data_IF_774586108511
#
_entry.id   IF_774586108511
#
_cell.length_a   1.000
_cell.length_b   1.000
_cell.length_c   1.000
_cell.angle_alpha   90.00
_cell.angle_beta   90.00
_cell.angle_gamma   90.00
#
_symmetry.space_group_name_H-M   'P 1'
#
loop_
_entity.id
_entity.type
_entity.pdbx_description
1 polymer ?
#
# COMPACT_ATOMS: atom_id res chain seq x y z
N UNK A 1 -13.00 -8.48 3.54
CA UNK A 1 -12.12 -8.69 4.51
C UNK A 1 -12.13 -9.70 5.28
N UNK A 2 -11.62 -10.30 6.23
CA UNK A 2 -12.09 -10.94 6.89
C UNK A 2 -11.47 -10.62 8.53
N UNK A 3 -12.15 -10.96 9.41
CA UNK A 3 -11.35 -10.88 10.76
C UNK A 3 -11.13 -12.03 11.35
N UNK A 4 -10.30 -12.36 11.92
CA UNK A 4 -10.01 -13.81 12.63
C UNK A 4 -9.83 -13.78 13.95
N UNK A 5 -9.60 -15.29 14.74
CA UNK A 5 -8.57 -14.55 15.74
C UNK A 5 -6.99 -15.09 15.21
N UNK A 6 -5.93 -14.12 16.57
CA UNK A 6 -4.76 -14.01 16.00
C UNK A 6 -4.48 -15.22 16.31
N UNK A 7 -3.35 -15.78 15.62
CA UNK A 7 -2.43 -16.84 15.54
C UNK A 7 -1.11 -16.49 16.56
N UNK A 8 -0.86 -15.59 16.52
CA UNK A 8 0.40 -14.81 17.90
C UNK A 8 -0.39 -14.18 18.73
N UNK A 9 0.62 -13.08 19.22
CA UNK A 9 0.51 -12.03 20.19
C UNK A 9 0.11 -10.53 19.50
N UNK A 10 -1.62 -10.82 18.83
CA UNK A 10 -1.61 -9.62 18.61
C UNK A 10 -3.55 -9.70 18.89
N UNK A 11 -4.27 -8.45 18.85
CA UNK A 11 -5.88 -8.74 19.07
C UNK A 11 -6.70 -9.70 18.42
N UNK A 12 -6.15 -9.37 17.18
CA UNK A 12 -7.15 -10.27 16.02
C UNK A 12 -6.00 -10.23 14.80
N UNK A 13 -6.40 -10.92 13.74
CA UNK A 13 -6.20 -10.86 12.32
C UNK A 13 -7.00 -10.18 11.39
N UNK A 14 -6.57 -9.91 9.88
CA UNK A 14 -6.90 -9.36 9.29
C UNK A 14 -6.38 -10.31 8.36
N UNK A 15 -7.60 -10.78 7.10
CA UNK A 15 -7.24 -11.05 5.94
C UNK A 15 -7.75 -10.53 4.61
N UNK A 16 -7.19 -9.59 4.10
CA UNK A 16 -7.16 -9.00 2.58
C UNK A 16 -6.93 -9.75 1.43
N UNK A 17 -8.41 -9.99 0.70
CA UNK A 17 -8.81 -10.01 -0.35
C UNK A 17 -8.49 -8.78 -1.53
N UNK A 18 -8.02 -9.09 -2.89
CA UNK A 18 -8.18 -8.76 -3.91
C UNK A 18 -9.52 -9.08 -4.65
N UNK A 19 -9.80 -7.97 -5.94
CA UNK A 19 -11.09 -8.47 -6.22
C UNK A 19 -11.60 -9.15 -7.23
N UNK A 20 -10.28 -9.94 -7.24
CA UNK A 20 -9.92 -11.36 -7.87
C UNK A 20 -10.10 -12.38 -7.12
N UNK A 21 -10.37 -12.39 -5.84
CA UNK A 21 -10.63 -13.16 -4.71
C UNK A 21 -9.01 -14.13 -4.52
N UNK A 22 -7.52 -13.30 -4.96
CA UNK A 22 -6.53 -13.44 -4.14
C UNK A 22 -6.21 -12.94 -2.78
N UNK A 23 -5.66 -13.61 -2.00
CA UNK A 23 -5.21 -12.78 -0.92
C UNK A 23 -3.54 -11.75 -1.09
N UNK A 24 -4.38 -10.55 -0.23
CA UNK A 24 -3.36 -9.27 -0.58
C UNK A 24 -2.26 -9.46 0.29
N UNK A 25 -0.98 -8.95 0.39
CA UNK A 25 -0.22 -8.49 1.42
C UNK A 25 -1.08 -7.89 2.70
N UNK A 26 -0.76 -6.62 2.60
CA UNK A 26 -1.74 -5.21 2.99
C UNK A 26 -2.55 -4.41 2.06
N UNK A 27 -3.33 -4.03 2.81
CA UNK A 27 -4.22 -2.70 2.70
C UNK A 27 -4.17 -1.53 3.88
N UNK A 28 -3.99 -0.89 3.73
CA UNK A 28 -3.51 0.72 4.34
C UNK A 28 -5.15 1.16 5.23
N UNK A 29 -5.58 1.11 3.79
CA UNK A 29 -6.94 1.58 3.99
C UNK A 29 -7.79 0.62 4.41
N UNK A 30 -7.67 -0.69 4.04
CA UNK A 30 -8.38 -1.73 5.03
C UNK A 30 -8.31 -1.61 6.62
N UNK A 31 -6.84 -1.31 6.89
CA UNK A 31 -6.52 -1.67 8.17
C UNK A 31 -6.79 -0.60 9.30
N UNK A 32 -7.24 0.74 8.26
CA UNK A 32 -7.59 2.01 9.11
C UNK A 32 -9.53 1.56 9.24
N UNK A 33 -9.84 0.86 8.50
CA UNK A 33 -11.64 0.10 8.40
C UNK A 33 -11.58 -0.90 9.52
N UNK A 34 -10.47 -1.76 9.34
CA UNK A 34 -10.60 -3.27 10.57
C UNK A 34 -10.20 -2.43 11.66
N UNK A 35 -9.75 -1.33 12.20
CA UNK A 35 -9.13 -1.26 13.51
C UNK A 35 -10.70 -0.09 14.19
N UNK A 36 -11.31 0.16 13.06
CA UNK A 36 -12.41 1.16 13.45
C UNK A 36 -13.51 -0.20 13.80
N UNK A 37 -13.48 -0.94 13.45
CA UNK A 37 -14.61 -2.30 13.31
C UNK A 37 -14.10 -2.96 14.50
N UNK A 38 -12.70 -3.27 14.80
CA UNK A 38 -12.29 -3.70 16.03
C UNK A 38 -12.25 -3.04 17.29
N UNK A 39 -12.75 -1.62 17.18
CA UNK A 39 -12.98 -1.43 18.44
C UNK A 39 -14.13 -1.07 18.70
N UNK A 40 -14.92 -0.75 17.58
CA UNK A 40 -16.70 -0.60 17.71
C UNK A 40 -17.22 -2.16 18.24
N UNK A 41 -16.60 -3.22 17.92
CA UNK A 41 -17.06 -4.44 17.95
C UNK A 41 -16.08 -4.79 18.99
N UNK A 42 -15.61 -4.16 19.97
CA UNK A 42 -14.50 -4.80 21.55
C UNK A 42 -14.13 -5.72 21.12
N UNK A 43 -13.26 -5.97 19.93
CA UNK A 43 -12.50 -6.80 20.01
C UNK A 43 -10.73 -6.14 20.47
N UNK A 44 -10.64 -5.27 20.08
CA UNK A 44 -9.51 -4.41 20.81
C UNK A 44 -9.88 -2.83 21.44
N UNK A 45 -9.07 -2.44 22.24
CA UNK A 45 -8.94 -0.63 22.63
C UNK A 45 -8.52 0.29 21.76
N UNK A 46 -8.32 1.30 22.15
CA UNK A 46 -8.05 2.11 20.85
C UNK A 46 -6.75 1.99 20.54
N UNK A 47 -5.78 1.49 21.17
CA UNK A 47 -4.31 0.97 20.14
C UNK A 47 -4.79 -0.95 20.20
N UNK A 48 -4.19 -0.98 18.81
CA UNK A 48 -4.71 -2.76 18.57
C UNK A 48 -3.38 -2.95 17.37
N UNK A 49 -3.12 -4.06 17.97
CA UNK A 49 -2.31 -4.77 17.38
C UNK A 49 -2.60 -6.02 15.72
N UNK A 50 -2.53 -5.72 14.89
CA UNK A 50 -3.65 -6.08 13.64
C UNK A 50 -2.30 -7.49 13.16
N UNK A 51 -3.11 -8.29 13.20
CA UNK A 51 -1.57 -9.93 12.67
C UNK A 51 -2.32 -9.62 10.88
N UNK A 52 -1.48 -9.16 10.30
CA UNK A 52 -1.63 -9.39 8.44
C UNK A 52 -1.05 -10.43 7.90
N UNK A 53 -0.87 -10.55 6.79
CA UNK A 53 -0.14 -11.13 5.54
C UNK A 53 1.09 -11.05 5.27
N UNK A 54 1.13 -9.69 5.65
CA UNK A 54 2.49 -8.45 5.52
C UNK A 54 3.36 -8.43 6.84
N UNK A 55 2.78 -9.03 7.83
CA UNK A 55 3.19 -8.75 9.08
C UNK A 55 2.25 -8.54 10.09
N UNK A 56 2.83 -7.89 11.44
CA UNK A 56 1.97 -6.86 12.59
C UNK A 56 2.09 -5.49 11.90
N UNK A 57 0.73 -5.29 12.08
CA UNK A 57 0.38 -3.42 12.23
C UNK A 57 -0.37 -2.91 13.69
N UNK A 58 0.07 -1.89 13.77
CA UNK A 58 -0.51 -1.49 14.94
C UNK A 58 -1.25 -0.08 14.55
N UNK A 59 -2.63 -0.37 15.11
CA UNK A 59 -3.53 0.79 15.01
C UNK A 59 -3.81 1.69 15.95
N UNK A 60 -4.27 2.69 16.21
CA UNK A 60 -4.86 3.77 17.04
C UNK A 60 -5.61 4.29 16.58
N UNK A 61 -6.49 4.84 17.65
CA UNK A 61 -8.20 5.56 17.39
C UNK A 61 -7.59 6.68 17.59
N UNK A 62 -7.48 7.50 16.97
CA UNK A 62 -7.20 8.96 17.20
C UNK A 62 -8.86 9.86 17.94
N UNK A 63 -9.85 9.76 17.33
CA UNK A 63 -11.34 9.44 17.64
C UNK A 63 -12.26 9.01 16.89
N UNK A 64 -13.30 9.01 16.60
CA UNK A 64 -14.84 8.99 16.79
C UNK A 64 -14.46 8.32 14.78
N UNK A 65 -13.80 9.38 14.21
CA UNK A 65 -13.65 9.24 12.87
C UNK A 65 -12.30 8.65 12.06
N UNK A 66 -11.22 9.21 12.78
CA UNK A 66 -10.06 8.92 12.56
C UNK A 66 -9.21 7.80 13.40
N UNK A 67 -8.38 7.35 12.48
CA UNK A 67 -7.94 5.86 13.33
C UNK A 67 -6.22 6.07 12.10
N UNK A 68 -5.29 6.40 13.00
CA UNK A 68 -3.87 5.88 12.39
C UNK A 68 -3.13 4.50 12.47
N UNK A 69 -2.73 4.12 11.03
CA UNK A 69 -1.89 3.25 11.04
C UNK A 69 -0.36 3.45 10.77
N UNK A 70 -0.18 2.69 11.86
CA UNK A 70 1.42 2.08 11.65
C UNK A 70 1.57 1.14 10.48
N UNK A 71 2.23 1.73 9.50
CA UNK A 71 2.54 0.30 8.10
C UNK A 71 4.03 -0.39 8.69
N UNK A 72 3.91 -1.42 7.96
CA UNK A 72 5.42 -1.95 8.20
C UNK A 72 6.44 -1.49 7.49
N UNK A 73 7.96 -1.22 8.40
CA UNK A 73 8.91 -0.93 7.60
C UNK A 73 9.47 -1.04 6.59
N UNK A 74 9.49 -0.21 5.48
CA UNK A 74 10.40 -0.17 3.97
C UNK A 74 11.60 -1.80 4.49
N UNK A 75 11.32 -2.34 3.66
CA UNK A 75 12.37 -3.70 3.46
C UNK A 75 13.01 -3.64 2.08
N UNK A 76 13.12 -2.72 0.77
CA UNK A 76 13.42 -2.20 0.38
C UNK A 76 13.33 -0.74 -0.39
N UNK A 77 14.64 0.00 -0.32
CA UNK A 77 14.82 1.74 -0.98
C UNK A 77 15.53 1.89 -1.62
N UNK A 78 14.68 2.26 -3.45
CA UNK A 78 15.77 2.48 -4.06
C UNK A 78 15.14 4.18 -4.68
N UNK A 79 15.95 4.77 -4.56
CA UNK A 79 15.59 6.39 -4.72
C UNK A 79 15.80 6.79 -6.43
N UNK A 80 16.59 5.99 -7.18
CA UNK A 80 16.87 5.79 -8.70
C UNK A 80 16.61 4.76 -9.31
N UNK A 81 15.83 4.39 -9.38
CA UNK A 81 15.24 3.16 -10.26
C UNK A 81 14.43 3.32 -11.67
N UNK A 82 15.44 4.13 -12.52
CA UNK A 82 15.18 4.38 -13.76
C UNK A 82 14.31 3.20 -14.65
N UNK A 83 13.33 3.48 -15.29
CA UNK A 83 12.52 2.55 -16.11
C UNK A 83 12.34 3.03 -17.83
N UNK A 84 12.62 2.16 -18.54
CA UNK A 84 12.11 2.42 -20.00
C UNK A 84 10.94 2.15 -20.42
N UNK A 85 9.97 2.92 -20.86
CA UNK A 85 8.41 2.65 -21.31
C UNK A 85 8.42 3.43 -22.54
N UNK A 86 8.30 2.63 -23.46
CA UNK A 86 7.91 3.01 -25.24
C UNK A 86 9.45 4.19 -25.97
N UNK A 87 10.41 3.62 -25.38
CA UNK A 87 11.26 5.23 -25.69
C UNK A 87 11.80 5.97 -25.05
N UNK A 88 10.58 5.82 -23.50
CA UNK A 88 10.76 7.27 -22.60
C UNK A 88 11.58 6.44 -21.37
N UNK A 89 12.70 7.02 -20.90
CA UNK A 89 12.95 6.92 -19.31
C UNK A 89 12.23 7.86 -18.56
N UNK A 90 12.05 6.99 -17.32
CA UNK A 90 11.09 7.59 -16.22
C UNK A 90 11.71 7.28 -14.95
N UNK A 91 12.15 8.56 -14.40
CA UNK A 91 12.70 8.17 -13.26
C UNK A 91 12.06 7.62 -11.85
N UNK A 92 12.27 6.54 -11.56
CA UNK A 92 11.19 6.20 -10.51
C UNK A 92 12.13 6.25 -8.84
N UNK A 93 11.52 6.23 -8.09
CA UNK A 93 11.84 5.77 -6.42
C UNK A 93 10.56 4.52 -6.32
N UNK A 94 11.75 3.17 -6.18
CA UNK A 94 11.00 1.84 -5.64
C UNK A 94 11.14 1.51 -4.23
N UNK A 95 9.82 1.41 -3.68
CA UNK A 95 9.85 1.10 -2.21
C UNK A 95 9.09 -0.52 -2.19
N UNK A 96 9.23 -1.35 -0.73
CA UNK A 96 8.79 -2.38 -0.57
C UNK A 96 8.94 -2.42 0.37
N UNK A 97 7.15 -2.18 1.11
CA UNK A 97 7.02 -2.49 2.53
C UNK A 97 6.48 -3.81 3.17
N UNK A 98 7.39 -4.00 4.21
CA UNK A 98 6.61 -5.22 5.01
C UNK A 98 7.47 -6.24 4.55
N UNK A 99 7.00 -7.48 4.54
CA UNK A 99 7.55 -8.94 4.48
C UNK A 99 6.52 -9.97 4.40
N UNK A 100 5.99 -10.23 3.26
CA UNK A 100 6.69 -10.05 2.25
C UNK A 100 6.79 -8.64 1.61
N UNK A 101 7.23 -8.46 0.53
CA UNK A 101 7.51 -6.82 0.45
C UNK A 101 6.11 -6.05 -0.76
N UNK A 102 5.86 -5.28 -0.36
CA UNK A 102 4.20 -4.80 -1.19
C UNK A 102 5.04 -3.75 -2.07
N UNK A 103 5.48 -4.15 -2.88
CA UNK A 103 6.32 -3.03 -4.28
C UNK A 103 5.21 -1.77 -4.28
N UNK A 104 6.21 -0.85 -4.82
CA UNK A 104 5.64 0.26 -4.72
C UNK A 104 6.31 1.47 -5.84
N UNK A 105 6.41 1.85 -6.91
CA UNK A 105 7.03 3.23 -7.99
C UNK A 105 6.03 4.21 -7.69
N UNK A 106 6.87 5.19 -7.62
CA UNK A 106 6.83 6.58 -7.50
C UNK A 106 7.16 7.32 -8.50
N UNK A 107 6.58 8.13 -9.34
CA UNK A 107 7.05 8.38 -10.48
C UNK A 107 6.77 9.84 -10.81
N UNK A 108 7.90 10.75 -10.75
CA UNK A 108 7.37 12.29 -11.17
C UNK A 108 6.56 12.50 -12.85
N UNK A 109 6.01 12.90 -12.67
CA UNK A 109 5.27 13.57 -14.26
C UNK A 109 4.69 15.16 -14.06
N UNK A 110 5.38 15.95 -14.81
CA UNK A 110 5.44 17.06 -15.10
C UNK A 110 3.84 17.49 -15.31
N UNK A 111 2.85 18.39 -15.54
CA UNK A 111 1.68 18.70 -15.73
C UNK A 111 0.56 17.31 -15.64
N UNK A 112 0.76 16.87 -14.31
CA UNK A 112 -0.06 15.81 -13.95
C UNK A 112 -1.41 15.84 -14.58
N UNK A 113 -1.86 16.96 -13.91
CA UNK A 113 -3.17 17.72 -13.99
C UNK A 113 -3.78 17.38 -14.97
N UNK A 114 -2.96 17.76 -15.85
CA UNK A 114 -3.28 17.78 -17.49
C UNK A 114 -3.09 16.90 -18.11
N UNK A 115 -2.47 15.91 -17.21
CA UNK A 115 -2.22 14.92 -18.03
C UNK A 115 -3.90 13.47 -18.33
N UNK A 116 -4.22 13.33 -19.43
CA UNK A 116 -5.21 12.24 -19.84
C UNK A 116 -5.36 11.20 -19.02
N UNK A 117 -6.26 10.84 -18.25
CA UNK A 117 -6.39 9.98 -16.83
C UNK A 117 -6.42 8.39 -18.14
N UNK A 118 -6.80 8.40 -19.60
CA UNK A 118 -6.88 7.05 -19.88
C UNK A 118 -5.03 6.99 -20.45
N UNK A 119 -4.27 7.87 -20.35
CA UNK A 119 -2.75 7.79 -20.55
C UNK A 119 -2.15 7.20 -19.31
N UNK A 120 -2.43 8.29 -18.11
CA UNK A 120 -1.73 7.59 -17.31
C UNK A 120 -2.15 6.09 -16.87
N UNK A 121 -3.43 5.81 -17.03
CA UNK A 121 -3.54 4.33 -17.00
C UNK A 121 -2.86 3.35 -17.66
N UNK A 122 -2.79 3.73 -19.30
CA UNK A 122 -1.70 3.23 -19.76
C UNK A 122 -0.14 2.74 -19.40
N UNK A 123 0.03 3.75 -19.45
CA UNK A 123 1.17 3.74 -18.69
C UNK A 123 1.63 3.02 -17.54
N UNK A 124 0.56 3.78 -16.30
CA UNK A 124 0.54 3.02 -14.84
C UNK A 124 0.56 1.35 -15.34
N UNK A 125 -0.34 0.82 -16.33
CA UNK A 125 -0.75 -0.86 -16.48
C UNK A 125 1.07 -1.00 -16.98
N UNK A 126 1.55 -0.22 -17.86
CA UNK A 126 2.92 -0.94 -18.70
C UNK A 126 3.72 -0.83 -17.54
N UNK A 127 4.52 -0.05 -16.74
CA UNK A 127 5.06 0.06 -15.96
C UNK A 127 4.97 -0.72 -14.66
N UNK A 128 3.59 -1.27 -14.33
CA UNK A 128 3.34 -2.30 -13.18
C UNK A 128 3.77 -3.09 -13.32
N UNK A 129 3.83 -3.84 -14.81
CA UNK A 129 4.23 -5.44 -15.74
C UNK A 129 5.99 -4.95 -16.25
N UNK A 130 6.31 -4.14 -15.48
CA UNK A 130 8.01 -3.65 -16.49
C UNK A 130 8.68 -4.70 -16.16
N UNK A 131 9.56 -5.68 -17.09
CA UNK A 131 10.99 -6.27 -15.90
C UNK A 131 11.45 -6.31 -15.04
N UNK A 132 11.55 -4.97 -14.74
CA UNK A 132 12.33 -4.25 -13.71
C UNK A 132 11.30 -4.44 -12.38
N UNK A 133 10.09 -4.98 -12.35
CA UNK A 133 9.31 -5.42 -11.38
C UNK A 133 8.48 -6.78 -11.65
N UNK A 134 9.27 -7.58 -10.59
CA UNK A 134 8.88 -8.95 -10.99
C UNK A 134 7.85 -9.28 -10.66
N UNK A 135 7.32 -8.54 -9.36
CA UNK A 135 6.41 -8.99 -8.80
C UNK A 135 5.01 -8.03 -9.28
N UNK A 136 5.33 -7.41 -9.82
CA UNK A 136 4.66 -6.01 -10.46
C UNK A 136 5.04 -4.89 -9.62
N UNK A 137 4.27 -3.84 -9.40
CA UNK A 137 4.54 -2.37 -8.55
C UNK A 137 3.01 -1.80 -8.54
N UNK A 138 3.05 -1.20 -7.36
CA UNK A 138 2.12 -0.19 -7.52
C UNK A 138 2.68 1.38 -7.54
N UNK A 139 1.98 1.68 -8.94
CA UNK A 139 2.24 3.02 -9.36
C UNK A 139 1.83 3.97 -8.62
N UNK A 140 2.58 4.85 -8.13
CA UNK A 140 2.15 6.01 -8.15
C UNK A 140 2.72 7.37 -8.86
N UNK A 141 1.73 7.87 -9.74
CA UNK A 141 2.22 9.05 -10.27
C UNK A 141 1.84 10.28 -9.18
N UNK A 142 3.02 11.49 -9.33
CA UNK A 142 3.35 12.85 -8.31
C UNK A 142 3.55 13.69 -9.53
N UNK A 143 3.40 14.75 -8.43
CA UNK A 143 3.83 16.27 -9.55
C UNK A 143 4.29 17.12 -8.23
N UNK A 144 5.33 17.82 -8.24
CA UNK A 144 6.03 18.81 -6.64
C UNK A 144 5.19 20.34 -7.16
N UNK A 145 4.48 20.58 -6.91
CA UNK A 145 3.99 21.98 -6.63
C UNK A 145 4.04 23.08 -6.20
N UNK A 146 4.67 22.93 -5.54
CA UNK A 146 5.30 23.98 -4.28
C UNK A 146 6.89 23.55 -3.53
N UNK A 147 6.98 24.60 -2.79
CA UNK A 147 8.27 24.37 -2.23
C UNK A 147 7.78 22.98 -0.87
#
# INVERSE_FOLDING_TARGET
MVVEPARGDADYRMLFYNSDGRLGEMCGNGARCICRYGYENRLAGEVQRVETTAGLVTGRRIDRRRYQIRLNDPTTVRLNAPIEVDGTVYDCAYVELGNPGLPHAAVPISGLRAYPDRALFDLGRRMRYHPAFPKGANVNFYEVTGP
#
